data_IF_004784843126
#
_entry.id   IF_004784843126
#
_cell.length_a   1.000
_cell.length_b   1.000
_cell.length_c   1.000
_cell.angle_alpha   90.00
_cell.angle_beta   90.00
_cell.angle_gamma   90.00
#
_symmetry.space_group_name_H-M   'P 1'
#
loop_
_entity.id
_entity.type
_entity.pdbx_description
1 polymer ?
#
# COMPACT_ATOMS: atom_id res chain seq x y z
N UNK A 1 -12.44 6.42 11.06
CA UNK A 1 -11.84 5.43 11.00
C UNK A 1 -11.38 4.98 12.59
N UNK A 2 -11.90 4.07 13.31
CA UNK A 2 -11.13 3.65 14.59
C UNK A 2 -10.53 2.78 14.51
N UNK A 3 -9.71 2.22 15.92
CA UNK A 3 -8.54 1.41 15.56
C UNK A 3 -8.81 0.17 14.96
N UNK A 4 -10.16 -0.69 15.30
CA UNK A 4 -10.40 -1.73 15.03
C UNK A 4 -10.38 -1.78 13.68
N UNK A 5 -11.47 -0.90 12.95
CA UNK A 5 -11.21 -0.52 11.54
C UNK A 5 -9.90 -0.85 10.76
N UNK A 6 -9.17 -0.03 11.11
CA UNK A 6 -8.09 0.54 11.03
C UNK A 6 -6.99 -0.65 10.76
N UNK A 7 -7.39 -1.69 12.20
CA UNK A 7 -6.28 -2.98 11.91
C UNK A 7 -6.79 -3.98 10.75
N UNK A 8 -8.39 -3.84 10.56
CA UNK A 8 -8.91 -4.86 9.36
C UNK A 8 -8.32 -4.53 8.21
N UNK A 9 -7.52 -3.22 8.15
CA UNK A 9 -6.85 -2.94 6.84
C UNK A 9 -5.41 -3.27 6.63
N UNK A 10 -4.95 -3.81 8.05
CA UNK A 10 -3.35 -4.24 7.97
C UNK A 10 -2.78 -4.72 6.89
N UNK A 11 -1.80 -4.94 6.41
CA UNK A 11 -1.26 -5.94 5.88
C UNK A 11 0.36 -5.84 6.62
N UNK A 12 0.56 -7.41 7.02
CA UNK A 12 1.61 -8.19 7.14
C UNK A 12 2.52 -8.87 6.11
N UNK A 13 4.13 -8.67 6.26
CA UNK A 13 5.00 -9.54 5.45
C UNK A 13 4.93 -11.45 6.24
N UNK A 14 4.83 -12.15 5.65
CA UNK A 14 4.58 -13.74 6.30
C UNK A 14 6.52 -14.19 5.89
N UNK A 15 6.45 -15.24 6.50
CA UNK A 15 7.71 -16.06 6.46
C UNK A 15 8.41 -16.05 4.61
N UNK A 16 7.42 -16.46 4.20
CA UNK A 16 7.87 -16.59 2.51
C UNK A 16 7.60 -15.07 1.95
N UNK A 17 7.83 -14.03 2.49
CA UNK A 17 8.06 -12.69 1.76
C UNK A 17 6.70 -12.22 1.44
N UNK A 18 5.04 -12.80 1.38
CA UNK A 18 3.85 -12.10 0.92
C UNK A 18 3.29 -11.33 1.46
N UNK A 19 2.52 -10.52 0.92
CA UNK A 19 1.90 -10.17 1.98
C UNK A 19 0.62 -10.72 2.29
N UNK A 20 0.14 -10.56 3.31
CA UNK A 20 -1.43 -10.98 4.09
C UNK A 20 -2.15 -10.20 5.18
N UNK A 21 -3.39 -10.02 4.70
CA UNK A 21 -4.42 -9.56 5.42
C UNK A 21 -4.31 -9.89 6.72
N UNK A 22 -4.26 -9.03 7.99
CA UNK A 22 -4.17 -9.23 9.40
C UNK A 22 -6.01 -9.64 9.61
N UNK A 23 -6.40 -9.52 9.23
CA UNK A 23 -8.05 -9.75 9.36
C UNK A 23 -8.72 -10.97 9.64
N UNK A 24 -7.52 -11.38 8.40
CA UNK A 24 -8.18 -13.20 8.38
C UNK A 24 -6.40 -14.05 7.92
N UNK A 25 -5.84 -13.47 7.61
CA UNK A 25 -4.42 -14.32 7.15
C UNK A 25 -4.41 -14.61 5.80
N UNK A 26 -5.32 -14.32 5.18
CA UNK A 26 -5.26 -14.84 3.74
C UNK A 26 -4.14 -13.86 2.93
N UNK A 27 -3.93 -14.19 1.67
CA UNK A 27 -3.17 -14.10 0.87
C UNK A 27 -3.37 -12.53 0.43
N UNK A 28 -3.19 -11.45 0.68
CA UNK A 28 -3.57 -9.99 -0.31
C UNK A 28 -3.73 -9.71 -1.34
N UNK A 29 -4.79 -9.42 -2.38
CA UNK A 29 -4.77 -9.05 -4.00
C UNK A 29 -5.77 -8.03 -3.98
N UNK A 30 -5.02 -7.23 -5.20
CA UNK A 30 -5.77 -6.25 -5.64
C UNK A 30 -6.48 -6.33 -7.18
N UNK A 31 -6.66 -7.39 -7.83
CA UNK A 31 -7.46 -8.09 -8.62
C UNK A 31 -8.95 -7.45 -8.58
N UNK A 32 -9.51 -7.40 -7.98
CA UNK A 32 -10.48 -6.97 -7.21
C UNK A 32 -10.55 -5.15 -6.88
N UNK A 33 -9.27 -4.93 -7.03
CA UNK A 33 -9.40 -2.80 -6.78
C UNK A 33 -9.66 -2.33 -7.47
N UNK A 34 -10.23 -0.92 -6.78
CA UNK A 34 -10.39 -0.15 -8.22
C UNK A 34 -9.54 1.11 -7.35
N UNK A 35 -9.09 1.93 -8.03
CA UNK A 35 -8.71 3.19 -7.52
C UNK A 35 -9.16 4.13 -8.46
N UNK A 36 -8.90 5.22 -8.38
CA UNK A 36 -9.14 6.98 -9.26
C UNK A 36 -8.34 7.17 -10.05
N UNK A 37 -6.79 6.82 -9.68
CA UNK A 37 -5.88 7.20 -10.80
C UNK A 37 -5.83 6.25 -11.51
N UNK A 38 -5.48 4.92 -11.50
CA UNK A 38 -5.18 3.37 -12.49
C UNK A 38 -6.17 2.97 -13.19
N UNK A 39 -7.58 3.38 -12.74
CA UNK A 39 -8.74 2.54 -13.14
C UNK A 39 -8.94 0.67 -12.63
N UNK A 40 -8.02 0.35 -12.27
CA UNK A 40 -8.42 -0.70 -11.77
C UNK A 40 -7.06 -1.86 -11.38
N UNK A 41 -7.18 -3.20 -10.39
CA UNK A 41 -6.03 -4.07 -10.45
C UNK A 41 -5.44 -3.33 -9.20
N UNK A 42 -5.80 -2.11 -8.40
CA UNK A 42 -4.63 -1.97 -7.41
C UNK A 42 -5.36 -1.19 -6.16
N UNK A 43 -4.76 -1.03 -4.82
CA UNK A 43 -5.46 -0.31 -3.56
C UNK A 43 -4.67 0.87 -3.31
N UNK A 44 -5.08 1.51 -2.98
CA UNK A 44 -4.73 2.73 -2.07
C UNK A 44 -3.74 2.24 -0.96
N UNK A 45 -2.54 2.79 -0.36
CA UNK A 45 -1.91 2.16 0.98
C UNK A 45 -1.68 3.20 1.66
N UNK A 46 -1.38 3.37 3.14
CA UNK A 46 -0.14 4.31 3.77
C UNK A 46 0.40 3.18 4.71
N UNK A 47 1.51 3.97 5.12
CA UNK A 47 2.57 3.49 5.48
C UNK A 47 2.69 4.06 7.14
N UNK A 48 2.50 3.40 8.69
CA UNK A 48 2.62 4.52 9.85
C UNK A 48 3.88 4.73 9.99
N UNK A 49 5.03 5.14 10.92
CA UNK A 49 5.84 5.41 11.95
C UNK A 49 6.60 4.63 11.88
N UNK A 50 5.62 3.44 12.77
CA UNK A 50 6.04 1.74 12.93
C UNK A 50 6.32 0.84 12.00
N UNK A 51 6.05 1.09 10.91
CA UNK A 51 6.49 0.24 9.67
C UNK A 51 5.23 -0.60 9.15
N UNK A 52 4.49 -0.61 9.87
CA UNK A 52 2.66 -0.99 9.79
C UNK A 52 2.04 -0.76 8.44
N UNK A 53 2.03 -1.18 7.63
CA UNK A 53 1.46 -1.28 6.04
C UNK A 53 -0.30 -1.43 6.25
N UNK A 54 -0.96 -0.33 5.70
CA UNK A 54 -2.63 -0.41 5.38
C UNK A 54 -2.84 -0.63 4.50
N UNK A 55 -4.14 -1.02 3.48
CA UNK A 55 -4.36 -1.12 2.52
C UNK A 55 -5.94 -1.24 2.43
N UNK A 56 -6.43 -0.74 1.27
CA UNK A 56 -7.61 -0.96 0.66
C UNK A 56 -8.09 -0.28 -1.03
N UNK A 57 -9.01 -1.92 -0.49
CA UNK A 57 -9.24 -1.74 -2.61
C UNK A 57 -10.44 -0.96 -2.85
N UNK A 58 -10.99 -0.02 -1.58
CA UNK A 58 -12.25 0.55 -1.79
C UNK A 58 -11.72 2.02 -1.64
N UNK A 59 -11.18 2.40 -2.50
CA UNK A 59 -11.19 3.58 -2.70
C UNK A 59 -12.42 4.25 -3.65
N UNK A 60 -12.84 4.85 -2.63
CA UNK A 60 -14.16 5.74 -3.63
C UNK A 60 -14.23 7.11 -3.33
N UNK A 61 -14.37 7.71 -4.26
CA UNK A 61 -13.88 9.54 -4.32
C UNK A 61 -15.08 9.93 -3.16
N UNK A 62 -14.91 10.83 -2.10
CA UNK A 62 -15.34 11.10 -1.04
C UNK A 62 -16.19 10.17 -0.07
N UNK A 63 -15.22 9.46 -0.10
CA UNK A 63 -15.46 8.10 0.98
C UNK A 63 -14.17 7.98 1.63
N UNK A 64 -13.45 7.27 1.04
CA UNK A 64 -11.93 6.56 1.47
C UNK A 64 -10.68 7.32 0.44
N UNK A 65 -9.99 8.00 1.22
CA UNK A 65 -8.85 8.40 0.85
C UNK A 65 -7.49 8.31 1.65
N UNK A 66 -6.72 7.77 1.34
CA UNK A 66 -5.26 8.32 2.29
C UNK A 66 -5.51 8.69 3.36
N UNK A 67 -5.96 9.92 3.64
CA UNK A 67 -6.19 10.16 5.23
C UNK A 67 -7.24 9.59 6.25
N UNK A 68 -8.09 8.97 5.65
CA UNK A 68 -9.21 8.24 6.04
C UNK A 68 -8.51 6.93 6.98
N UNK A 69 -7.60 6.05 6.48
CA UNK A 69 -6.84 5.19 7.02
C UNK A 69 -5.81 5.01 8.31
N UNK A 70 -5.04 6.53 8.28
CA UNK A 70 -4.59 7.19 9.15
C UNK A 70 -5.07 7.96 10.59
N UNK A 71 -6.41 8.69 10.00
CA UNK A 71 -7.11 9.64 10.55
C UNK A 71 -6.46 10.81 10.98
N UNK A 72 -5.38 10.77 10.02
CA UNK A 72 -4.87 12.45 9.76
C UNK A 72 -3.62 12.12 10.69
N UNK A 73 -2.75 11.29 11.05
CA UNK A 73 -1.51 11.02 11.37
C UNK A 73 -0.55 11.20 10.58
N UNK A 74 1.05 11.27 10.50
CA UNK A 74 1.93 11.16 10.06
C UNK A 74 2.14 9.92 9.49
N UNK A 75 2.54 9.94 8.32
CA UNK A 75 2.95 8.78 7.17
C UNK A 75 4.40 8.57 6.94
N UNK A 76 4.84 7.21 6.83
CA UNK A 76 6.17 7.83 6.38
C UNK A 76 6.06 7.50 4.77
N UNK A 77 4.96 6.65 4.36
CA UNK A 77 4.60 7.24 2.60
C UNK A 77 3.24 6.71 2.24
N UNK A 78 2.40 7.04 1.13
CA UNK A 78 1.52 6.91 0.99
C UNK A 78 1.69 6.37 -0.53
N UNK A 79 0.66 5.83 -1.11
CA UNK A 79 0.42 5.74 -2.45
C UNK A 79 -0.49 4.80 -2.93
N UNK A 80 -0.36 4.02 -4.71
CA UNK A 80 -0.90 2.51 -5.09
C UNK A 80 -0.05 1.29 -4.69
N UNK A 81 -0.51 0.08 -4.35
CA UNK A 81 0.04 -1.07 -4.47
C UNK A 81 -0.77 -1.86 -5.43
N UNK A 82 0.04 -2.41 -6.18
CA UNK A 82 -0.78 -3.65 -6.82
C UNK A 82 -0.27 -5.18 -5.99
N UNK A 83 -0.78 -5.86 -5.90
CA UNK A 83 -0.60 -7.19 -4.87
C UNK A 83 -1.38 -8.04 -6.21
N UNK A 84 -0.44 -9.27 -6.65
CA UNK A 84 -1.37 -10.66 -6.71
C UNK A 84 -0.50 -11.67 -6.05
N UNK A 85 -1.86 -12.19 -5.54
CA UNK A 85 -1.31 -13.60 -4.62
C UNK A 85 -0.38 -13.14 -3.46
N UNK A 86 -0.82 -12.14 -2.91
CA UNK A 86 0.35 -11.86 -1.75
C UNK A 86 1.80 -11.41 -2.34
N UNK A 87 2.17 -11.54 -3.65
CA UNK A 87 3.60 -10.22 -4.23
C UNK A 87 2.96 -8.97 -4.17
N UNK A 88 3.93 -8.42 -3.87
CA UNK A 88 3.74 -7.01 -4.43
C UNK A 88 4.29 -6.99 -5.97
N UNK A 89 3.46 -6.42 -6.71
CA UNK A 89 4.29 -6.45 -7.90
C UNK A 89 4.12 -4.92 -8.38
N UNK A 90 3.47 -4.30 -7.89
CA UNK A 90 3.94 -2.49 -7.91
C UNK A 90 4.28 -1.77 -6.85
N UNK A 91 4.80 -0.65 -6.78
CA UNK A 91 3.85 0.26 -5.78
C UNK A 91 4.25 1.92 -6.47
N UNK A 92 3.46 2.51 -6.10
CA UNK A 92 3.61 4.33 -6.59
C UNK A 92 3.57 4.97 -5.83
N UNK A 93 4.12 6.14 -5.88
CA UNK A 93 3.98 7.66 -4.97
C UNK A 93 2.94 8.31 -5.45
N UNK A 94 1.68 7.50 -5.95
CA UNK A 94 0.72 8.24 -6.38
C UNK A 94 -0.44 8.15 -5.30
N UNK A 95 -0.27 9.53 -4.17
CA UNK A 95 -1.10 9.65 -3.09
C UNK A 95 -2.37 10.84 -3.40
N UNK A 96 -2.15 11.62 -4.23
CA UNK A 96 -3.01 12.98 -4.42
C UNK A 96 -2.05 13.82 -3.83
N UNK A 97 -2.92 14.14 -2.26
CA UNK A 97 -2.83 15.40 -1.25
C UNK A 97 -1.19 15.27 -0.42
N UNK A 98 -0.75 14.62 -0.71
CA UNK A 98 0.35 14.13 -0.13
C UNK A 98 1.30 14.28 -1.01
N UNK A 99 1.75 15.22 -1.25
CA UNK A 99 2.70 15.98 -2.06
C UNK A 99 3.73 15.05 -1.97
N UNK A 100 4.28 13.61 -2.76
CA UNK A 100 5.34 12.94 -1.80
C UNK A 100 6.66 13.56 -2.44
N UNK A 101 7.39 13.69 -1.04
CA UNK A 101 8.64 13.82 -1.49
C UNK A 101 9.26 12.65 -2.73
N UNK A 102 10.14 12.62 -3.71
CA UNK A 102 10.11 11.70 -4.62
C UNK A 102 10.68 10.46 -3.92
N UNK A 103 11.03 9.88 -2.45
CA UNK A 103 11.77 8.79 -2.02
C UNK A 103 10.77 8.26 -0.97
N UNK A 104 9.41 8.70 -1.02
CA UNK A 104 8.61 8.25 -0.12
C UNK A 104 8.49 6.71 -0.51
N UNK A 105 8.15 5.85 -1.29
CA UNK A 105 8.30 4.50 -1.61
C UNK A 105 9.67 3.72 -1.51
N UNK A 106 10.31 4.89 -1.44
CA UNK A 106 11.91 4.03 -1.28
C UNK A 106 11.87 4.12 0.34
N UNK A 107 11.01 4.61 1.06
CA UNK A 107 11.25 4.16 2.73
C UNK A 107 10.50 3.02 2.73
N UNK A 108 9.39 2.56 2.60
CA UNK A 108 8.11 1.86 2.47
C UNK A 108 8.83 0.78 2.03
N UNK A 109 9.17 0.45 0.87
CA UNK A 109 9.95 -0.62 0.24
C UNK A 109 11.32 -1.40 1.30
N UNK A 110 12.04 -0.01 1.76
CA UNK A 110 13.05 -0.34 2.90
C UNK A 110 12.26 -1.00 4.19
N UNK A 111 11.54 -0.80 4.48
CA UNK A 111 10.55 -1.13 5.61
C UNK A 111 10.14 -2.82 5.50
N UNK A 112 9.15 -2.61 4.57
CA UNK A 112 9.15 -3.58 3.92
C UNK A 112 10.00 -5.03 3.80
N UNK A 113 11.49 -4.48 3.09
CA UNK A 113 12.17 -5.75 3.15
C UNK A 113 12.77 -5.92 4.13
N UNK A 114 12.58 -4.92 5.62
CA UNK A 114 13.37 -5.11 6.80
C UNK A 114 12.30 -6.33 7.65
N UNK A 115 11.21 -6.14 6.67
CA UNK A 115 10.14 -7.23 7.78
C UNK A 115 10.47 -8.24 6.54
N UNK A 116 11.20 -8.98 5.46
CA UNK A 116 11.16 -9.42 4.61
C UNK A 116 10.98 -10.06 3.71
N UNK A 117 10.24 -8.77 3.29
CA UNK A 117 9.61 -8.87 1.56
C UNK A 117 10.88 -8.73 0.90
N UNK A 118 10.53 -9.65 0.10
CA UNK A 118 11.98 -9.97 -1.78
C UNK A 118 11.16 -9.84 -2.80
N UNK A 119 11.42 -8.05 -3.67
CA UNK A 119 10.82 -7.95 -4.65
C UNK A 119 11.26 -9.39 -5.41
N UNK A 120 9.66 -9.77 -6.46
CA UNK A 120 10.08 -10.69 -7.47
C UNK A 120 10.85 -10.13 -8.91
N UNK A 121 11.45 -10.51 -9.44
CA UNK A 121 11.53 -10.28 -11.68
C UNK A 121 10.82 -9.04 -11.78
N UNK A 122 9.69 -9.32 -12.05
CA UNK A 122 8.41 -7.99 -12.50
C UNK A 122 8.14 -6.92 -11.35
N UNK A 123 8.86 -6.85 -10.28
CA UNK A 123 8.55 -5.89 -9.62
C UNK A 123 8.96 -5.05 -9.99
N UNK A 124 7.75 -3.42 -10.29
CA UNK A 124 8.02 -1.95 -10.65
C UNK A 124 7.37 -0.79 -9.60
N UNK A 125 8.76 -0.28 -9.62
CA UNK A 125 8.40 1.10 -8.83
C UNK A 125 8.14 2.23 -9.66
N UNK A 126 6.92 2.99 -9.64
CA UNK A 126 6.59 4.29 -10.36
C UNK A 126 6.67 5.39 -8.94
N UNK A 127 7.83 6.20 -9.79
CA UNK A 127 7.23 7.83 -9.07
C UNK A 127 6.09 8.55 -9.45
N UNK A 128 5.68 9.57 -8.58
CA UNK A 128 4.34 10.40 -8.59
C UNK A 128 4.08 10.89 -9.85
N UNK A 129 4.61 10.56 -10.87
CA UNK A 129 4.32 11.11 -12.49
C UNK A 129 3.77 10.08 -13.30
N UNK A 130 4.08 8.75 -12.74
CA UNK A 130 3.93 7.43 -13.10
C UNK A 130 4.64 7.17 -14.12
N UNK A 131 6.15 7.58 -14.21
CA UNK A 131 7.59 7.35 -14.79
C UNK A 131 7.73 5.82 -13.53
N UNK A 132 8.15 5.06 -14.57
CA UNK A 132 9.14 3.70 -14.11
C UNK A 132 10.58 4.20 -13.46
N UNK A 133 10.68 3.77 -12.54
CA UNK A 133 12.19 4.38 -11.54
C UNK A 133 12.93 3.03 -12.04
#
# INVERSE_FOLDING_TARGET
MTPAEREAHRLFVDADGNLRSAADGSLFDTAGGTTHWSGGGRAIFVMDSSGNLYATLDQRVGHTHHSSLLAGDSVVGAGEIEVTNGQLVAITDQSGHYRPEPHMNDRVLQSLRDQGFTPGADFKQYGWSGQER
#
